data_IF_823899962752
#
_entry.id   IF_823899962752
#
_cell.length_a   1.000
_cell.length_b   1.000
_cell.length_c   1.000
_cell.angle_alpha   90.00
_cell.angle_beta   90.00
_cell.angle_gamma   90.00
#
_symmetry.space_group_name_H-M   'P 1'
#
loop_
_entity.id
_entity.type
_entity.pdbx_description
1 polymer ?
#
# COMPACT_ATOMS: atom_id res chain seq x y z
N UNK A 1 -1.08 -31.31 -2.51
CA UNK A 1 -2.07 -30.74 -1.42
C UNK A 1 -0.39 -29.23 -1.19
N UNK A 2 -1.87 -27.57 -1.56
CA UNK A 2 -0.94 -26.85 -1.14
C UNK A 2 -0.42 -26.62 0.10
N UNK A 3 0.58 -26.62 0.97
CA UNK A 3 1.21 -26.00 2.07
C UNK A 3 0.73 -24.68 2.42
N UNK A 4 0.19 -24.91 3.54
CA UNK A 4 -0.27 -23.90 4.49
C UNK A 4 1.02 -22.93 4.83
N UNK A 5 0.93 -21.86 4.49
CA UNK A 5 1.78 -20.85 5.34
C UNK A 5 1.30 -20.28 6.60
N UNK A 6 2.03 -19.77 7.62
CA UNK A 6 0.99 -20.13 9.59
C UNK A 6 2.25 -19.01 9.64
N UNK A 7 0.85 -17.82 9.28
CA UNK A 7 1.33 -16.59 10.11
C UNK A 7 0.73 -16.03 11.28
N UNK A 8 2.25 -14.62 12.13
CA UNK A 8 1.85 -14.25 12.80
C UNK A 8 1.35 -13.22 12.54
N UNK A 9 0.72 -12.31 13.26
CA UNK A 9 -0.34 -11.07 13.23
C UNK A 9 0.38 -10.32 14.04
N UNK A 10 1.50 -9.46 13.89
CA UNK A 10 2.18 -8.43 14.85
C UNK A 10 1.10 -7.15 14.89
N UNK A 11 0.15 -6.55 15.70
CA UNK A 11 -0.02 -5.82 15.95
C UNK A 11 -1.98 -5.63 15.98
N UNK A 12 -2.34 -5.41 16.77
CA UNK A 12 -3.73 -5.54 16.81
C UNK A 12 -4.70 -4.27 16.72
N UNK A 13 -4.75 -3.52 15.46
CA UNK A 13 -4.77 -2.69 15.33
C UNK A 13 -6.05 -2.59 14.15
N UNK A 14 -7.01 -1.46 13.74
CA UNK A 14 -7.81 -1.59 13.11
C UNK A 14 -7.51 -2.34 11.29
N UNK A 15 -6.22 -1.84 11.32
CA UNK A 15 -5.98 -2.47 9.72
C UNK A 15 -5.34 -4.33 9.69
N UNK A 16 -5.40 -4.56 11.03
CA UNK A 16 -5.24 -6.14 10.85
C UNK A 16 -6.59 -6.48 11.37
N UNK A 17 -7.66 -6.34 12.31
CA UNK A 17 -8.89 -6.20 11.89
C UNK A 17 -9.45 -6.51 9.99
N UNK A 18 -8.94 -5.71 9.22
CA UNK A 18 -9.52 -5.49 7.97
C UNK A 18 -8.76 -6.41 6.86
N UNK A 19 -7.31 -7.02 7.34
CA UNK A 19 -6.71 -7.56 6.31
C UNK A 19 -6.81 -8.91 6.51
N UNK A 20 -7.58 -9.31 7.59
CA UNK A 20 -7.94 -10.69 7.60
C UNK A 20 -9.45 -11.29 7.21
N UNK A 21 -10.30 -10.20 7.30
CA UNK A 21 -11.37 -10.93 6.20
C UNK A 21 -11.41 -10.91 5.10
N UNK A 22 -10.12 -10.68 4.18
CA UNK A 22 -9.35 -11.27 2.56
C UNK A 22 -8.46 -12.08 3.21
N UNK A 23 -7.73 -12.32 4.05
CA UNK A 23 -6.69 -13.25 4.25
C UNK A 23 -7.17 -14.44 4.23
N UNK A 24 -8.17 -14.74 5.22
CA UNK A 24 -8.79 -16.08 5.45
C UNK A 24 -9.83 -16.53 4.08
N UNK A 25 -9.79 -15.67 3.07
CA UNK A 25 -10.27 -16.40 1.79
C UNK A 25 -9.37 -17.04 1.13
N UNK A 26 -7.75 -16.84 1.34
CA UNK A 26 -7.18 -17.75 0.23
C UNK A 26 -6.91 -19.28 1.49
N UNK A 27 -7.58 -20.51 1.28
CA UNK A 27 -7.20 -21.41 1.79
C UNK A 27 -5.97 -22.04 2.28
N UNK A 28 -5.04 -21.14 2.09
CA UNK A 28 -3.38 -21.70 2.33
C UNK A 28 -2.83 -20.77 3.47
N UNK A 29 -3.77 -19.86 4.06
CA UNK A 29 -3.81 -18.77 5.19
C UNK A 29 -4.14 -19.25 6.42
N UNK A 30 -3.09 -19.37 7.57
CA UNK A 30 -3.48 -19.62 8.66
C UNK A 30 -3.03 -18.97 9.52
N UNK A 31 -3.69 -18.33 10.43
CA UNK A 31 -3.01 -17.41 11.69
C UNK A 31 -2.99 -18.14 12.85
N UNK A 32 -1.82 -18.21 13.39
CA UNK A 32 -1.12 -19.35 14.49
C UNK A 32 -0.30 -18.69 15.38
N UNK A 33 -0.39 -17.42 15.45
CA UNK A 33 0.07 -16.80 16.63
C UNK A 33 -0.41 -14.95 16.64
N UNK A 34 -0.55 -14.18 17.35
CA UNK A 34 -0.87 -13.17 17.66
C UNK A 34 0.63 -12.48 18.82
N UNK A 35 0.98 -10.99 17.90
CA UNK A 35 2.12 -10.26 18.95
C UNK A 35 1.38 -9.08 19.32
N UNK A 36 1.62 -8.42 20.42
CA UNK A 36 0.67 -7.14 21.02
C UNK A 36 1.75 -6.95 22.18
N UNK A 37 1.50 -5.23 22.36
CA UNK A 37 2.51 -4.97 23.68
C UNK A 37 2.00 -5.22 24.77
N UNK A 38 0.42 -6.03 24.86
CA UNK A 38 -0.48 -6.74 25.54
C UNK A 38 -0.73 -8.19 26.01
N UNK A 39 -0.69 -9.09 26.45
CA UNK A 39 -0.84 -10.46 26.29
C UNK A 39 -2.68 -10.69 26.17
N UNK A 40 -3.40 -9.79 27.14
CA UNK A 40 -4.78 -9.77 27.06
C UNK A 40 -5.54 -9.94 26.02
N UNK A 41 -4.51 -8.11 24.78
CA UNK A 41 -4.90 -7.74 23.64
C UNK A 41 -4.89 -8.78 22.42
N UNK A 42 -3.63 -9.06 22.77
CA UNK A 42 -3.46 -10.73 21.48
C UNK A 42 -3.90 -11.44 21.67
N UNK A 43 -5.04 -12.16 23.08
CA UNK A 43 -5.47 -13.19 23.46
C UNK A 43 -7.13 -12.79 22.66
N UNK A 44 -7.42 -11.41 23.28
CA UNK A 44 -8.77 -10.71 22.88
C UNK A 44 -8.85 -10.85 21.27
N UNK A 45 -7.80 -10.37 20.30
CA UNK A 45 -7.71 -10.21 18.99
C UNK A 45 -7.77 -11.95 18.61
N UNK A 46 -7.41 -13.18 19.26
CA UNK A 46 -7.55 -14.56 18.52
C UNK A 46 -8.96 -14.72 18.56
N UNK A 47 -9.50 -14.54 19.89
CA UNK A 47 -11.15 -14.56 20.48
C UNK A 47 -11.49 -13.99 19.53
N UNK A 48 -11.37 -12.84 18.80
CA UNK A 48 -12.89 -12.00 18.18
C UNK A 48 -12.25 -12.73 16.28
N UNK A 49 -11.74 -13.45 16.18
CA UNK A 49 -11.44 -13.98 14.91
C UNK A 49 -11.03 -15.47 14.57
N UNK A 50 -12.05 -16.42 15.46
CA UNK A 50 -12.15 -17.36 14.98
C UNK A 50 -11.98 -17.95 13.72
N UNK A 51 -12.72 -17.45 12.93
CA UNK A 51 -12.34 -17.86 11.07
C UNK A 51 -10.58 -17.82 10.99
N UNK A 52 -9.98 -16.77 11.70
CA UNK A 52 -8.88 -16.64 10.94
C UNK A 52 -7.52 -17.54 12.05
N UNK A 53 -8.00 -18.08 12.64
CA UNK A 53 -6.76 -18.76 13.80
C UNK A 53 -7.43 -20.15 14.12
N UNK A 54 -6.08 -20.99 13.99
CA UNK A 54 -6.26 -22.26 14.39
C UNK A 54 -6.68 -22.58 16.34
N UNK A 55 -6.89 -23.70 16.33
CA UNK A 55 -7.52 -23.93 17.70
C UNK A 55 -6.36 -23.46 18.79
N UNK A 56 -4.94 -24.01 17.87
CA UNK A 56 -3.63 -23.84 19.01
C UNK A 56 -2.84 -22.79 18.62
N UNK A 57 -3.75 -21.54 18.67
CA UNK A 57 -3.22 -19.89 18.31
C UNK A 57 -2.32 -19.42 19.47
N UNK A 58 -1.29 -18.84 19.44
CA UNK A 58 -0.35 -18.25 20.60
C UNK A 58 -0.38 -16.74 20.83
N UNK A 59 -0.90 -16.57 22.06
CA UNK A 59 -0.52 -14.83 22.10
C UNK A 59 0.22 -14.85 22.37
N UNK A 60 1.32 -13.64 22.56
CA UNK A 60 2.36 -13.39 22.73
C UNK A 60 2.60 -11.53 23.08
N UNK A 61 3.11 -11.26 23.83
CA UNK A 61 3.89 -9.85 24.30
C UNK A 61 4.85 -9.59 24.00
N UNK A 62 5.62 -10.21 23.92
CA UNK A 62 7.44 -10.34 23.13
C UNK A 62 7.25 -11.03 21.91
N UNK A 63 8.10 -10.06 21.02
CA UNK A 63 8.24 -10.37 19.46
C UNK A 63 9.50 -11.05 19.32
N UNK A 64 10.47 -11.21 20.24
CA UNK A 64 11.58 -12.11 20.10
C UNK A 64 11.21 -13.69 20.22
N UNK A 65 10.73 -13.90 20.96
CA UNK A 65 9.77 -14.99 22.20
C UNK A 65 8.78 -16.31 20.67
N UNK A 66 7.84 -14.97 20.07
CA UNK A 66 7.38 -15.26 19.04
C UNK A 66 7.97 -15.82 18.02
N UNK A 67 9.00 -14.84 17.54
CA UNK A 67 10.03 -15.25 16.46
C UNK A 67 10.92 -16.75 16.62
N UNK A 68 11.03 -17.27 18.23
CA UNK A 68 11.72 -18.09 18.22
C UNK A 68 10.54 -19.60 18.04
N UNK A 69 9.76 -19.40 17.84
CA UNK A 69 8.33 -20.23 18.06
C UNK A 69 8.41 -20.83 16.76
N UNK A 70 8.57 -22.58 16.37
CA UNK A 70 8.49 -22.93 15.73
C UNK A 70 7.19 -22.98 14.65
N UNK A 71 6.23 -22.26 15.26
CA UNK A 71 4.66 -22.54 14.97
C UNK A 71 4.23 -21.36 13.46
N UNK A 72 5.73 -20.61 13.20
CA UNK A 72 5.33 -19.02 12.48
C UNK A 72 6.25 -19.60 11.26
N UNK A 73 5.53 -19.21 9.96
CA UNK A 73 6.00 -19.50 8.66
C UNK A 73 6.73 -17.82 8.41
N UNK A 74 5.43 -17.39 8.72
CA UNK A 74 5.28 -15.54 7.73
C UNK A 74 4.78 -14.65 8.56
N UNK A 75 5.43 -13.09 8.52
CA UNK A 75 4.94 -12.25 9.76
C UNK A 75 4.13 -11.23 9.00
N UNK A 76 2.95 -10.96 9.95
CA UNK A 76 2.36 -9.88 9.16
C UNK A 76 2.77 -8.34 10.05
N UNK A 77 3.05 -7.66 9.62
CA UNK A 77 3.51 -6.29 10.21
C UNK A 77 2.66 -5.44 10.22
N UNK A 78 1.43 -5.22 11.55
CA UNK A 78 0.61 -3.45 11.15
C UNK A 78 0.48 -3.09 12.67
N UNK A 79 1.86 -2.53 12.73
CA UNK A 79 2.63 -1.38 13.76
C UNK A 79 2.54 -0.19 13.19
N UNK A 80 2.66 0.50 13.93
CA UNK A 80 2.92 2.09 13.73
C UNK A 80 4.32 2.29 12.87
N UNK A 81 4.13 3.01 12.04
CA UNK A 81 5.18 3.48 10.78
C UNK A 81 6.59 3.15 11.24
N UNK A 82 6.81 4.10 12.53
CA UNK A 82 8.21 4.46 13.10
C UNK A 82 8.15 2.83 13.23
N UNK A 83 8.18 2.24 12.90
CA UNK A 83 8.68 0.56 14.02
C UNK A 83 8.71 -0.85 13.01
N UNK A 84 8.17 -0.05 11.82
CA UNK A 84 8.15 -1.04 10.62
C UNK A 84 9.55 -1.75 10.41
N UNK A 85 10.29 -0.90 10.11
CA UNK A 85 11.38 -1.17 9.96
C UNK A 85 12.34 -2.38 10.75
N UNK A 86 12.48 -1.98 12.29
CA UNK A 86 12.83 -2.56 13.18
C UNK A 86 12.55 -4.31 12.74
N UNK A 87 11.11 -4.58 13.17
CA UNK A 87 10.24 -5.67 12.94
C UNK A 87 10.60 -6.30 12.24
N UNK A 88 10.78 -5.98 10.61
CA UNK A 88 11.03 -6.84 9.68
C UNK A 88 12.03 -7.19 9.41
N UNK A 89 13.04 -6.32 10.09
CA UNK A 89 14.65 -6.61 9.72
C UNK A 89 14.67 -7.94 10.77
N UNK A 90 14.31 -7.57 12.36
CA UNK A 90 14.32 -8.85 12.83
C UNK A 90 13.63 -10.10 12.51
N UNK A 91 12.32 -10.03 11.71
CA UNK A 91 11.79 -11.49 11.61
C UNK A 91 12.84 -11.58 10.33
N UNK A 92 13.20 -11.30 9.55
CA UNK A 92 13.46 -11.70 8.15
C UNK A 92 15.04 -12.47 9.02
N UNK A 93 15.94 -11.52 9.39
CA UNK A 93 17.22 -12.66 10.30
C UNK A 93 16.78 -13.71 10.95
N UNK A 94 15.73 -13.78 11.74
CA UNK A 94 14.56 -15.12 12.48
C UNK A 94 14.49 -16.11 11.47
N UNK A 95 14.71 -15.80 10.13
CA UNK A 95 14.51 -16.77 9.25
C UNK A 95 12.91 -16.96 8.95
N UNK A 96 11.95 -15.29 9.16
CA UNK A 96 10.52 -15.87 8.57
C UNK A 96 10.45 -14.77 7.49
N UNK A 97 9.40 -15.34 6.63
CA UNK A 97 8.92 -14.15 5.64
C UNK A 97 8.01 -13.25 6.16
N UNK A 98 8.01 -11.61 5.24
CA UNK A 98 7.69 -10.84 5.93
C UNK A 98 6.68 -9.93 5.32
N UNK A 99 5.22 -9.99 5.67
CA UNK A 99 4.59 -8.85 4.87
C UNK A 99 3.90 -7.56 5.79
N UNK A 100 5.11 -6.33 5.03
CA UNK A 100 4.68 -5.37 5.77
C UNK A 100 3.88 -4.25 5.57
N UNK A 101 2.58 -3.71 6.59
CA UNK A 101 2.47 -2.67 6.30
C UNK A 101 3.01 -1.31 5.61
N UNK A 102 2.16 -0.72 4.38
CA UNK A 102 2.55 0.71 3.92
C UNK A 102 2.62 1.73 4.97
N UNK A 103 2.97 2.66 4.80
CA UNK A 103 4.45 2.75 4.18
C UNK A 103 5.73 1.64 4.57
N UNK A 104 6.35 1.14 4.10
CA UNK A 104 7.36 0.05 4.18
C UNK A 104 8.11 0.60 5.10
N UNK A 105 8.68 1.69 5.15
CA UNK A 105 9.50 2.28 6.25
C UNK A 105 9.24 3.84 6.44
N UNK A 106 9.79 4.60 7.05
CA UNK A 106 9.89 5.95 7.31
C UNK A 106 10.81 6.55 6.40
N UNK A 107 11.82 6.31 6.06
CA UNK A 107 12.94 6.60 5.15
C UNK A 107 13.56 5.70 4.35
N UNK A 108 14.35 6.34 3.24
CA UNK A 108 14.64 5.27 1.92
C UNK A 108 15.84 4.69 2.49
N UNK A 109 16.91 5.06 4.08
CA UNK A 109 17.56 4.51 4.47
C UNK A 109 17.07 3.20 5.31
N UNK A 110 16.17 3.48 5.72
CA UNK A 110 15.21 2.01 6.41
C UNK A 110 14.41 0.71 5.27
N UNK A 111 14.13 1.55 4.53
CA UNK A 111 13.75 0.56 2.94
C UNK A 111 14.75 -0.81 2.95
N UNK A 112 16.10 0.56 2.26
CA UNK A 112 16.95 -0.23 2.13
C UNK A 112 17.94 -1.39 2.75
N UNK A 113 17.60 -1.34 4.06
CA UNK A 113 18.13 -2.00 5.67
C UNK A 113 17.26 -3.26 5.53
N UNK A 114 15.80 -2.96 4.99
CA UNK A 114 15.10 -4.31 5.07
C UNK A 114 14.55 -5.14 3.91
N UNK A 115 15.55 -4.59 2.64
CA UNK A 115 15.82 -5.11 1.44
C UNK A 115 17.02 -6.13 1.52
N UNK A 116 18.31 -5.28 2.12
CA UNK A 116 19.45 -6.02 2.56
C UNK A 116 19.39 -7.02 3.05
N UNK A 117 18.16 -7.19 4.39
CA UNK A 117 17.59 -8.03 5.27
C UNK A 117 17.35 -9.71 4.81
N UNK A 118 16.35 -9.03 3.67
CA UNK A 118 15.58 -9.88 2.81
C UNK A 118 16.05 -10.88 2.28
N UNK A 119 17.60 -9.85 1.16
CA UNK A 119 17.80 -10.44 0.25
C UNK A 119 19.16 -11.23 1.04
N UNK A 120 19.74 -11.00 2.12
CA UNK A 120 20.68 -11.68 3.05
C UNK A 120 20.03 -13.11 3.73
N UNK A 121 19.12 -13.09 4.49
CA UNK A 121 18.25 -14.15 4.95
C UNK A 121 17.47 -14.89 3.67
N UNK A 122 17.40 -14.98 2.58
CA UNK A 122 16.78 -15.50 1.03
C UNK A 122 15.54 -15.53 1.88
N UNK A 123 14.88 -14.68 2.63
CA UNK A 123 13.24 -14.89 2.98
C UNK A 123 12.15 -13.35 2.13
N UNK A 124 11.01 -13.65 1.98
CA UNK A 124 10.15 -12.98 1.35
C UNK A 124 10.20 -11.27 1.91
N UNK A 125 10.14 -10.39 1.38
CA UNK A 125 9.48 -9.56 1.89
C UNK A 125 8.80 -8.83 0.93
N UNK A 126 7.26 -8.21 1.35
CA UNK A 126 6.65 -7.58 0.31
C UNK A 126 5.91 -6.82 0.81
N UNK A 127 5.92 -5.32 0.28
CA UNK A 127 4.99 -4.40 1.38
C UNK A 127 3.75 -4.27 0.73
N UNK A 128 2.85 -4.51 1.64
CA UNK A 128 1.31 -4.33 1.41
C UNK A 128 0.81 -3.33 0.92
N UNK A 129 0.60 -3.14 -0.14
CA UNK A 129 0.00 -2.05 -0.70
C UNK A 129 -1.13 -2.52 -2.01
N UNK A 130 -2.16 -3.35 -1.35
CA UNK A 130 -3.50 -3.61 -2.04
C UNK A 130 -3.68 -2.86 -3.66
N UNK A 131 -3.46 -1.59 -3.58
CA UNK A 131 -3.81 -1.20 -4.84
C UNK A 131 -3.55 -1.62 -6.26
N UNK A 132 -2.04 -2.01 -5.82
CA UNK A 132 -1.38 -2.40 -7.01
C UNK A 132 -1.71 -3.81 -7.55
N UNK A 133 -1.91 -4.62 -6.55
CA UNK A 133 -2.72 -5.71 -6.79
C UNK A 133 -3.91 -6.28 -7.10
N UNK A 134 -4.65 -5.25 -6.93
CA UNK A 134 -6.07 -5.14 -7.35
C UNK A 134 -5.88 -5.54 -8.92
N UNK A 135 -7.24 -6.52 -9.48
CA UNK A 135 -7.00 -7.04 -10.67
C UNK A 135 -7.51 -5.58 -11.99
N UNK A 136 -8.36 -4.75 -11.24
CA UNK A 136 -8.78 -4.54 -12.12
C UNK A 136 -7.72 -3.05 -12.39
N UNK A 137 -6.87 -2.89 -11.10
CA UNK A 137 -5.07 -2.10 -11.54
C UNK A 137 -4.72 -2.88 -12.51
N UNK A 138 -4.28 -3.83 -12.26
CA UNK A 138 -3.66 -4.58 -13.08
C UNK A 138 -4.29 -4.77 -14.99
N UNK A 139 -5.24 -5.01 -15.38
CA UNK A 139 -6.18 -4.78 -15.89
C UNK A 139 -5.83 -3.01 -16.60
N UNK A 140 -6.34 -2.13 -16.11
CA UNK A 140 -5.86 -0.94 -16.16
C UNK A 140 -4.57 -0.55 -16.42
N UNK A 141 -3.31 -1.42 -16.39
CA UNK A 141 -2.14 -1.26 -16.48
C UNK A 141 -1.88 -2.26 -18.03
N UNK A 142 -2.86 -3.19 -18.15
CA UNK A 142 -2.26 -3.91 -19.41
C UNK A 142 -3.07 -3.13 -20.64
N UNK A 143 -3.87 -2.38 -20.60
CA UNK A 143 -4.17 -1.11 -21.54
C UNK A 143 -3.61 -0.31 -21.84
N UNK A 144 -2.45 -0.03 -21.10
CA UNK A 144 -1.35 1.31 -21.20
C UNK A 144 -0.95 1.24 -23.24
N UNK A 145 -1.12 0.15 -23.18
CA UNK A 145 -0.67 -0.08 -25.04
C UNK A 145 -1.57 0.35 -26.27
N UNK A 146 -2.83 0.37 -25.54
CA UNK A 146 -4.22 0.83 -26.02
C UNK A 146 -3.97 1.75 -26.65
N UNK A 147 -4.10 2.98 -25.33
CA UNK A 147 -3.86 4.20 -25.66
C UNK A 147 -2.52 4.99 -26.19
N UNK A 148 -1.59 4.40 -26.75
CA UNK A 148 -0.69 5.05 -27.41
C UNK A 148 0.28 5.86 -26.23
N UNK A 149 0.67 7.24 -26.81
CA UNK A 149 1.55 7.50 -25.97
C UNK A 149 0.86 8.22 -25.60
N UNK A 150 1.30 8.17 -23.86
CA UNK A 150 0.76 8.54 -22.84
C UNK A 150 1.30 9.97 -22.10
N UNK A 151 0.28 11.24 -22.32
CA UNK A 151 0.85 11.82 -22.17
C UNK A 151 0.38 12.93 -21.47
N UNK A 152 -0.68 12.55 -20.08
CA UNK A 152 -0.56 13.32 -18.87
C UNK A 152 -1.55 11.47 -17.87
N UNK A 153 -1.31 11.78 -16.06
CA UNK A 153 -1.48 11.40 -15.40
C UNK A 153 -2.56 11.83 -14.24
N UNK A 154 -3.62 11.68 -14.25
CA UNK A 154 -4.40 12.60 -13.09
C UNK A 154 -4.63 11.48 -11.69
N UNK A 155 -4.34 11.46 -10.33
CA UNK A 155 -4.60 10.64 -9.40
C UNK A 155 -4.87 11.44 -8.97
N UNK A 156 -6.26 11.02 -7.67
CA UNK A 156 -6.56 12.40 -6.60
C UNK A 156 -6.60 10.78 -5.24
N UNK A 157 -6.39 10.78 -4.07
CA UNK A 157 -6.97 10.22 -2.78
C UNK A 157 -7.27 11.41 -1.93
N UNK A 158 -8.19 11.92 -1.75
CA UNK A 158 -8.68 12.68 -0.77
C UNK A 158 -9.81 12.35 0.09
N UNK A 159 -10.16 12.04 1.12
CA UNK A 159 -10.87 11.58 2.10
C UNK A 159 -10.60 12.25 3.70
N UNK A 160 -11.77 13.18 3.45
CA UNK A 160 -12.03 13.55 5.21
C UNK A 160 -11.83 12.66 6.20
N UNK A 161 -10.91 12.78 7.37
CA UNK A 161 -10.41 12.16 8.45
C UNK A 161 -11.23 12.46 9.86
N UNK A 162 -11.78 12.14 10.71
CA UNK A 162 -12.50 12.29 11.63
C UNK A 162 -11.38 12.63 12.74
N UNK A 163 -10.00 11.74 12.69
CA UNK A 163 -8.87 12.40 13.36
C UNK A 163 -8.31 13.98 13.14
N UNK A 164 -8.88 14.19 11.95
CA UNK A 164 -7.94 15.66 11.57
C UNK A 164 -8.94 16.84 12.42
N UNK A 165 -10.10 16.85 12.50
CA UNK A 165 -10.79 17.55 13.56
C UNK A 165 -10.50 16.73 14.93
N UNK A 166 -9.87 16.06 15.67
CA UNK A 166 -8.90 15.88 16.76
C UNK A 166 -7.80 16.36 16.67
N UNK A 167 -6.86 16.59 14.91
CA UNK A 167 -5.72 17.49 15.12
C UNK A 167 -5.90 19.40 15.42
N UNK A 168 -7.02 19.60 14.71
CA UNK A 168 -7.48 20.97 15.07
C UNK A 168 -7.55 21.55 16.45
N UNK A 169 -7.73 20.70 16.99
CA UNK A 169 -8.00 20.24 18.77
C UNK A 169 -6.90 20.56 19.54
N UNK A 170 -5.85 20.09 18.91
CA UNK A 170 -4.35 20.03 19.31
C UNK A 170 -4.28 18.11 19.46
N UNK A 171 -5.28 17.44 19.28
CA UNK A 171 -5.25 15.67 19.53
C UNK A 171 -4.36 15.06 18.70
N UNK A 172 -3.21 15.08 18.66
CA UNK A 172 -2.58 14.14 17.65
C UNK A 172 -2.38 12.99 17.56
N UNK A 173 -3.58 12.08 16.89
CA UNK A 173 -3.15 10.64 16.63
C UNK A 173 -1.62 10.29 15.97
N UNK A 174 -1.85 8.71 15.75
CA UNK A 174 -0.25 8.33 15.20
C UNK A 174 -0.49 8.41 13.58
N UNK A 175 -1.60 8.49 13.18
CA UNK A 175 -1.58 8.73 11.23
C UNK A 175 -1.34 10.25 11.54
N UNK A 176 -1.20 11.39 12.15
CA UNK A 176 -0.69 12.60 12.47
C UNK A 176 0.73 12.85 13.03
N UNK A 177 1.24 12.06 13.90
CA UNK A 177 2.32 12.35 14.57
C UNK A 177 3.38 11.90 13.95
N UNK A 178 4.74 12.99 13.64
CA UNK A 178 5.57 12.67 12.44
C UNK A 178 6.61 12.48 12.75
N UNK A 179 6.53 11.56 14.26
CA UNK A 179 7.61 10.64 14.87
C UNK A 179 7.28 9.73 14.50
N UNK A 180 5.82 9.36 14.57
CA UNK A 180 5.26 7.67 14.35
C UNK A 180 5.09 7.56 12.63
N UNK A 181 6.32 8.44 11.75
CA UNK A 181 5.79 8.66 10.52
C UNK A 181 4.44 8.42 9.77
N UNK A 182 3.73 9.78 10.20
CA UNK A 182 2.55 9.72 9.98
C UNK A 182 2.76 11.11 9.30
N UNK A 183 0.98 11.70 8.67
CA UNK A 183 1.04 12.82 7.67
C UNK A 183 0.00 12.03 6.29
N UNK A 184 -0.34 13.07 6.02
CA UNK A 184 -1.32 12.74 4.63
C UNK A 184 -0.78 11.78 3.66
N UNK A 185 0.66 12.30 3.27
CA UNK A 185 1.05 11.31 2.35
C UNK A 185 1.43 10.05 2.24
N UNK A 186 1.78 9.83 3.63
CA UNK A 186 2.16 8.46 4.29
C UNK A 186 0.96 7.54 4.28
N UNK A 187 -0.53 8.16 4.59
CA UNK A 187 -1.14 7.42 4.96
C UNK A 187 -2.07 7.11 3.72
N UNK A 188 -2.96 7.82 3.00
CA UNK A 188 -3.56 8.39 2.06
C UNK A 188 -2.78 8.46 0.87
N UNK A 189 -1.52 9.44 0.54
CA UNK A 189 -0.88 10.01 -0.65
C UNK A 189 0.07 9.15 -1.61
N UNK A 190 0.38 7.94 -0.48
CA UNK A 190 1.21 6.83 -1.00
C UNK A 190 0.17 6.14 -2.20
N UNK A 191 -0.74 5.86 -2.02
CA UNK A 191 -1.78 4.94 -2.57
C UNK A 191 -1.52 6.03 -4.44
N UNK A 192 -1.02 7.20 -4.64
CA UNK A 192 -1.17 8.01 -5.40
C UNK A 192 -0.03 8.07 -5.56
N UNK A 193 0.83 7.97 -5.42
CA UNK A 193 2.66 7.88 -5.62
C UNK A 193 3.47 6.48 -6.35
N UNK A 194 2.56 5.26 -5.12
CA UNK A 194 2.74 4.34 -5.21
C UNK A 194 2.15 3.44 -6.63
N UNK A 195 1.49 4.11 -7.06
CA UNK A 195 0.53 3.86 -8.70
C UNK A 195 1.50 4.69 -9.91
N UNK A 196 1.75 5.99 -9.22
CA UNK A 196 2.56 6.55 -10.73
C UNK A 196 3.87 5.82 -10.86
N UNK A 197 4.18 5.59 -9.58
CA UNK A 197 5.73 4.73 -9.91
C UNK A 197 5.78 3.05 -10.48
N UNK A 198 4.46 2.54 -10.13
CA UNK A 198 4.08 1.14 -10.79
C UNK A 198 3.70 1.11 -12.21
N UNK A 199 3.60 2.24 -12.40
CA UNK A 199 2.79 2.68 -13.80
C UNK A 199 4.05 3.04 -14.85
N UNK A 200 5.06 3.93 -14.21
CA UNK A 200 5.65 4.87 -15.19
C UNK A 200 7.00 4.66 -14.57
N UNK A 201 7.57 4.40 -13.31
CA UNK A 201 8.98 4.04 -12.87
C UNK A 201 9.25 6.02 -12.28
N UNK A 202 10.57 6.17 -11.96
CA UNK A 202 11.06 6.85 -11.81
C UNK A 202 10.86 8.37 -12.13
N UNK A 203 10.49 9.73 -11.99
CA UNK A 203 10.43 10.68 -12.49
C UNK A 203 11.71 11.38 -12.26
N UNK A 204 11.50 12.08 -13.68
CA UNK A 204 12.59 13.02 -13.83
C UNK A 204 13.00 14.60 -13.02
N UNK A 205 11.58 15.07 -12.31
CA UNK A 205 11.18 16.34 -11.96
C UNK A 205 10.22 15.94 -10.65
N UNK A 206 10.02 16.72 -9.73
CA UNK A 206 9.44 16.21 -8.45
C UNK A 206 8.92 18.18 -8.59
N UNK A 207 8.11 18.77 -8.24
CA UNK A 207 7.17 19.91 -7.74
C UNK A 207 6.47 19.43 -6.48
N UNK A 208 6.46 19.70 -5.19
CA UNK A 208 5.44 19.47 -4.33
C UNK A 208 5.02 20.29 -3.45
N UNK A 209 3.85 20.50 -3.23
CA UNK A 209 3.32 21.56 -2.59
C UNK A 209 2.29 21.52 -1.37
N UNK A 210 3.35 20.36 -0.20
CA UNK A 210 2.20 20.08 0.86
C UNK A 210 1.85 21.14 1.60
N UNK A 211 0.66 21.37 2.28
CA UNK A 211 0.06 22.06 3.54
C UNK A 211 0.41 21.38 4.55
N UNK A 212 0.99 21.91 5.75
CA UNK A 212 1.54 21.30 6.68
C UNK A 212 0.54 22.04 7.81
N UNK A 213 0.93 21.25 9.45
CA UNK A 213 -0.04 21.74 10.33
C UNK A 213 1.22 21.32 11.31
N UNK A 214 1.26 22.53 12.46
CA UNK A 214 2.44 22.81 13.64
C UNK A 214 1.24 21.61 14.15
N UNK A 215 2.57 20.78 15.16
CA UNK A 215 1.90 19.55 16.48
C UNK A 215 2.76 19.88 17.66
N UNK A 216 2.91 19.28 18.61
CA UNK A 216 3.57 18.67 19.78
C UNK A 216 4.68 18.39 19.17
N UNK A 217 4.73 16.93 17.79
CA UNK A 217 5.75 16.02 17.43
C UNK A 217 6.23 16.90 16.27
N UNK A 218 6.06 18.16 15.98
CA UNK A 218 6.84 18.59 14.37
C UNK A 218 5.53 19.00 13.89
N UNK A 219 5.93 19.43 12.39
CA UNK A 219 5.05 19.68 11.46
C UNK A 219 4.20 18.26 10.97
N UNK A 220 3.19 18.17 10.02
CA UNK A 220 2.85 17.27 9.90
C UNK A 220 2.07 18.20 8.52
N UNK A 221 2.06 16.81 7.64
CA UNK A 221 1.33 17.40 6.31
C UNK A 221 -0.14 16.80 6.64
N UNK A 222 -1.11 17.86 5.90
CA UNK A 222 -2.42 17.56 5.97
C UNK A 222 -3.38 16.85 4.60
N UNK A 223 -2.65 17.49 3.56
CA UNK A 223 -2.71 17.76 2.35
C UNK A 223 -1.42 17.99 1.58
N UNK A 224 -1.66 17.81 0.19
CA UNK A 224 -0.64 17.72 -0.92
C UNK A 224 -0.99 17.39 -2.39
N UNK A 225 -0.32 18.84 -3.39
CA UNK A 225 -0.37 18.50 -4.41
C UNK A 225 1.16 18.16 -5.53
N UNK A 226 1.24 17.38 -6.04
CA UNK A 226 2.77 17.12 -6.40
C UNK A 226 2.80 16.84 -8.20
N UNK A 227 3.52 17.27 -8.62
CA UNK A 227 3.14 17.39 -10.11
C UNK A 227 4.52 16.67 -10.23
N UNK A 228 4.60 15.33 -11.24
CA UNK A 228 5.71 14.59 -12.13
C UNK A 228 6.28 14.96 -13.07
N UNK A 229 7.20 14.67 -13.51
CA UNK A 229 7.89 15.28 -14.98
C UNK A 229 8.49 13.61 -15.11
N UNK A 230 7.95 13.18 -16.38
CA UNK A 230 8.67 12.12 -17.56
C UNK A 230 8.71 12.89 -18.81
N UNK A 231 9.74 11.75 -19.55
CA UNK A 231 9.60 12.22 -20.89
C UNK A 231 8.39 12.11 -21.74
N UNK A 232 8.16 13.24 -22.29
CA UNK A 232 7.09 13.78 -23.05
C UNK A 232 5.45 13.67 -22.43
N UNK A 233 5.38 13.36 -21.10
CA UNK A 233 4.29 13.12 -20.14
C UNK A 233 4.57 13.94 -18.51
N UNK A 234 3.31 14.34 -18.11
CA UNK A 234 3.47 14.92 -16.88
C UNK A 234 2.43 13.75 -16.21
N UNK A 235 2.44 14.02 -14.74
CA UNK A 235 1.83 13.58 -13.86
C UNK A 235 1.43 15.00 -12.66
N UNK A 236 -0.19 14.56 -12.40
CA UNK A 236 -0.49 15.18 -11.34
C UNK A 236 -1.28 14.39 -10.20
N UNK A 237 -0.50 14.41 -8.68
CA UNK A 237 -1.45 14.02 -7.83
C UNK A 237 -1.97 14.44 -6.92
N UNK A 238 -3.07 14.31 -5.79
CA UNK A 238 -3.49 15.17 -4.96
C UNK A 238 -3.62 14.06 -3.87
N UNK A 239 -3.49 14.52 -2.81
CA UNK A 239 -4.10 13.57 -1.81
C UNK A 239 -4.32 14.69 -0.34
N UNK A 240 -5.35 14.01 0.19
CA UNK A 240 -6.06 15.00 1.51
C UNK A 240 -6.47 14.34 2.40
N UNK A 241 -6.24 14.88 3.85
CA UNK A 241 -7.02 14.39 4.96
C UNK A 241 -8.36 15.35 5.49
N UNK A 242 -7.94 16.34 4.89
CA UNK A 242 -9.07 17.43 5.18
C UNK A 242 -9.95 17.84 4.16
N UNK A 243 -10.69 17.24 3.08
CA UNK A 243 -11.29 17.68 2.29
C UNK A 243 -11.50 15.91 2.00
N UNK A 244 -12.87 15.99 1.09
CA UNK A 244 -13.40 15.15 0.71
C UNK A 244 -12.91 15.27 -1.50
N UNK A 245 -12.69 14.44 -2.32
CA UNK A 245 -12.79 14.65 -4.09
C UNK A 245 -13.00 13.06 -4.41
N UNK A 246 -13.94 13.17 -5.55
CA UNK A 246 -14.82 12.17 -6.38
C UNK A 246 -14.02 12.35 -7.82
N UNK A 247 -12.64 12.60 -7.26
CA UNK A 247 -12.05 12.55 -8.98
C UNK A 247 -11.68 11.25 -9.11
N UNK A 248 -12.01 10.93 -10.61
CA UNK A 248 -11.22 9.43 -10.74
C UNK A 248 -9.91 9.88 -11.21
N UNK A 249 -9.00 8.43 -11.31
CA UNK A 249 -7.49 8.12 -11.60
C UNK A 249 -7.78 8.20 -13.07
N UNK A 250 -7.00 9.23 -13.31
CA UNK A 250 -6.83 9.15 -15.05
C UNK A 250 -5.75 9.04 -16.08
N UNK A 251 -5.18 8.23 -16.82
CA UNK A 251 -4.21 8.05 -17.91
C UNK A 251 -4.83 8.62 -19.10
N UNK A 252 -4.56 9.03 -20.00
CA UNK A 252 -4.53 10.21 -21.07
C UNK A 252 -3.56 10.00 -21.86
N UNK A 253 -3.64 8.98 -23.07
CA UNK A 253 -3.04 9.02 -24.11
C UNK A 253 -3.38 9.59 -25.53
N UNK A 254 -2.69 9.41 -26.20
CA UNK A 254 -2.76 10.20 -27.38
C UNK A 254 -3.87 9.76 -28.71
N UNK A 255 -4.22 7.62 -28.42
CA UNK A 255 -5.36 7.05 -29.04
C UNK A 255 -6.71 6.71 -28.01
N UNK A 256 -6.58 7.23 -26.30
CA UNK A 256 -7.66 7.05 -25.61
C UNK A 256 -6.80 7.46 -24.43
N UNK A 257 -8.25 7.40 -23.32
CA UNK A 257 -8.23 7.59 -21.97
C UNK A 257 -8.44 6.31 -20.96
N UNK A 258 -8.01 5.93 -19.99
CA UNK A 258 -8.46 4.87 -19.13
C UNK A 258 -8.22 5.38 -17.63
N UNK A 259 -9.87 5.54 -17.29
CA UNK A 259 -10.30 5.52 -15.68
C UNK A 259 -10.30 4.71 -15.22
N UNK A 260 -10.11 5.00 -14.04
CA UNK A 260 -9.91 4.25 -12.99
C UNK A 260 -10.97 4.77 -11.99
N UNK A 261 -12.09 4.17 -11.68
CA UNK A 261 -12.72 5.13 -10.01
C UNK A 261 -12.11 5.79 -8.71
N UNK A 262 -11.27 4.90 -8.51
CA UNK A 262 -10.07 5.02 -7.19
C UNK A 262 -8.92 4.36 -7.22
N UNK A 263 -7.94 5.06 -6.80
CA UNK A 263 -6.30 4.81 -6.71
C UNK A 263 -6.20 3.55 -5.78
N UNK A 264 -6.87 3.67 -4.65
CA UNK A 264 -6.52 2.73 -3.60
C UNK A 264 -7.21 1.70 -3.44
N UNK A 265 -8.54 1.83 -3.81
CA UNK A 265 -9.18 0.15 -4.60
C UNK A 265 -9.99 0.52 -5.44
N UNK A 266 -9.21 0.28 -6.77
CA UNK A 266 -10.06 -0.02 -8.17
C UNK A 266 -11.24 -0.64 -8.13
N UNK A 267 -12.80 -0.76 -8.31
CA UNK A 267 -13.95 -0.95 -8.72
C UNK A 267 -14.57 -1.32 -9.81
N UNK A 268 -13.95 -0.23 -10.69
CA UNK A 268 -14.03 -0.28 -11.89
C UNK A 268 -12.81 0.28 -12.97
N UNK A 269 -12.86 -0.05 -14.15
CA UNK A 269 -12.09 0.59 -15.20
C UNK A 269 -13.32 0.73 -16.57
N UNK A 270 -12.79 1.87 -16.91
CA UNK A 270 -13.02 2.35 -18.14
C UNK A 270 -12.26 2.73 -19.02
N UNK A 271 -12.31 2.76 -20.44
CA UNK A 271 -11.62 3.30 -21.42
C UNK A 271 -12.57 3.86 -22.47
N UNK A 272 -12.14 4.99 -22.95
CA UNK A 272 -12.25 6.12 -23.64
C UNK A 272 -11.63 6.24 -24.98
N UNK A 273 -11.97 6.08 -25.57
CA UNK A 273 -11.09 5.69 -27.64
C UNK A 273 -11.35 7.32 -28.03
N UNK A 274 -10.15 7.77 -28.30
CA UNK A 274 -10.24 9.19 -29.20
C UNK A 274 -11.03 8.58 -30.44
N UNK A 275 -11.78 9.14 -31.30
CA UNK A 275 -12.19 9.13 -32.24
C UNK A 275 -11.54 9.66 -33.61
N UNK A 276 -10.78 9.49 -34.50
CA UNK A 276 -10.67 10.26 -35.79
C UNK A 276 -11.67 11.91 -35.87
N UNK A 277 -10.72 12.96 -35.66
CA UNK A 277 -10.96 14.02 -36.33
C UNK A 277 -11.91 14.25 -37.19
N UNK A 278 -13.23 14.50 -37.15
CA UNK A 278 -13.52 14.78 -38.67
C UNK A 278 -13.87 16.36 -39.30
N UNK A 279 -13.52 17.09 -38.03
CA UNK A 279 -13.67 18.75 -38.44
C UNK A 279 -13.00 19.99 -37.28
N UNK A 280 -11.63 19.23 -36.77
CA UNK A 280 -10.89 20.16 -36.47
C UNK A 280 -10.67 19.81 -34.76
N UNK A 281 -11.82 19.28 -34.06
CA UNK A 281 -11.99 18.85 -32.73
C UNK A 281 -11.96 17.29 -33.08
N UNK A 282 -11.24 16.30 -32.23
CA UNK A 282 -11.67 14.55 -32.03
C UNK A 282 -12.96 15.06 -30.90
N UNK A 283 -14.15 14.19 -31.34
CA UNK A 283 -15.02 13.38 -31.22
C UNK A 283 -14.57 12.56 -30.07
N UNK A 284 -15.14 12.73 -28.35
CA UNK A 284 -14.82 11.46 -26.92
C UNK A 284 -16.02 10.65 -27.38
N UNK A 285 -15.92 9.31 -27.90
CA UNK A 285 -16.75 8.11 -27.67
C UNK A 285 -16.90 8.26 -26.11
N UNK A 286 -18.30 7.75 -25.57
CA UNK A 286 -18.40 7.75 -24.88
C UNK A 286 -18.09 6.45 -23.92
N UNK A 287 -17.56 6.50 -22.37
CA UNK A 287 -16.55 5.46 -21.90
C UNK A 287 -17.40 4.20 -21.98
N UNK A 288 -16.54 3.12 -22.29
CA UNK A 288 -16.67 1.34 -21.94
C UNK A 288 -15.90 1.12 -20.94
N UNK A 289 -16.99 0.42 -20.31
CA UNK A 289 -16.78 -0.87 -18.99
C UNK A 289 -15.95 -1.39 -19.64
N UNK A 290 -14.71 -1.95 -19.32
CA UNK A 290 -13.95 -2.96 -19.35
C UNK A 290 -13.78 -3.65 -18.39
N UNK A 291 -13.85 -3.58 -16.71
CA UNK A 291 -14.22 -4.56 -15.51
C UNK A 291 -14.92 -3.58 -14.81
N UNK A 292 -15.44 -4.31 -13.77
CA UNK A 292 -16.22 -3.63 -12.41
C UNK A 292 -16.31 -4.91 -11.63
N UNK A 293 -16.26 -4.32 -10.32
CA UNK A 293 -15.87 -5.50 -8.85
C UNK A 293 -14.98 -5.62 -8.77
N UNK A 294 -14.74 -6.61 -7.44
CA UNK A 294 -13.92 -7.60 -7.45
C UNK A 294 -14.46 -8.94 -6.80
N UNK A 295 -13.99 -9.57 -7.18
CA UNK A 295 -14.33 -11.41 -7.08
C UNK A 295 -14.38 -11.84 -5.41
N UNK A 296 -12.82 -11.11 -4.54
CA UNK A 296 -13.07 -10.95 -3.38
C UNK A 296 -12.79 -9.64 -2.28
N UNK A 297 -12.61 -10.22 -1.50
CA UNK A 297 -12.09 -8.60 -0.39
C UNK A 297 -10.76 -8.37 -1.51
N UNK A 298 -10.82 -6.92 -0.93
CA UNK A 298 -9.67 -5.85 -1.33
C UNK A 298 -8.18 -6.87 -0.58
N UNK A 299 -7.83 -7.05 0.45
CA UNK A 299 -6.65 -7.38 1.12
C UNK A 299 -6.61 -9.61 1.02
N UNK A 300 -7.03 -9.90 -0.26
CA UNK A 300 -7.35 -11.44 -0.55
C UNK A 300 -6.18 -11.00 -1.65
N UNK A 301 -6.34 -10.39 -2.09
CA UNK A 301 -4.95 -10.39 -3.56
C UNK A 301 -3.74 -10.06 -2.96
N UNK A 302 -3.88 -9.12 -2.12
CA UNK A 302 -2.27 -9.42 -1.27
C UNK A 302 -1.56 -10.33 -0.28
N UNK A 303 -2.43 -11.10 0.30
CA UNK A 303 -1.99 -12.39 0.98
C UNK A 303 -1.80 -13.60 -0.37
N UNK A 304 -2.44 -13.23 -1.17
CA UNK A 304 -2.19 -14.10 -2.15
C UNK A 304 -1.02 -14.02 -3.15
N UNK A 305 -0.71 -12.79 -3.54
CA UNK A 305 0.34 -12.80 -4.25
C UNK A 305 1.44 -12.85 -3.05
N UNK A 306 1.68 -12.37 -1.81
CA UNK A 306 3.04 -13.00 -0.69
C UNK A 306 2.56 -13.97 -0.63
N UNK A 307 1.56 -15.40 -0.31
CA UNK A 307 1.94 -16.61 -0.51
C UNK A 307 2.18 -17.28 -1.68
N UNK A 308 1.89 -16.64 -2.43
CA UNK A 308 2.57 -17.67 -3.94
C UNK A 308 4.23 -17.00 -4.13
N UNK A 309 4.27 -15.86 -3.81
CA UNK A 309 5.62 -15.39 -3.71
C UNK A 309 6.70 -16.48 -2.99
N UNK A 310 6.18 -16.50 -1.69
CA UNK A 310 6.64 -17.86 -0.66
C UNK A 310 6.86 -19.01 -1.26
N UNK A 311 6.01 -19.78 -1.81
CA UNK A 311 6.00 -21.01 -2.30
C UNK A 311 6.78 -20.87 -3.59
N UNK A 312 6.71 -19.61 -4.45
CA UNK A 312 7.72 -19.77 -5.46
C UNK A 312 9.01 -20.29 -5.17
N UNK A 313 9.92 -19.79 -3.61
CA UNK A 313 10.75 -19.35 -3.00
C UNK A 313 11.70 -17.99 -3.23
N UNK A 314 10.84 -17.05 -3.99
CA UNK A 314 11.02 -15.95 -4.24
C UNK A 314 11.33 -14.90 -3.00
N UNK A 315 12.53 -13.87 -3.12
CA UNK A 315 12.46 -13.11 -2.38
C UNK A 315 11.65 -11.91 -2.41
N UNK A 316 10.83 -11.43 -3.52
CA UNK A 316 10.13 -10.44 -3.38
C UNK A 316 9.08 -10.57 -4.74
N UNK A 317 8.24 -9.76 -4.53
CA UNK A 317 6.72 -9.88 -5.35
C UNK A 317 7.10 -9.15 -6.74
N UNK A 318 6.72 -10.32 -7.99
CA UNK A 318 6.52 -9.45 -9.40
C UNK A 318 5.47 -8.54 -9.47
N UNK A 319 5.01 -7.97 -8.70
CA UNK A 319 4.10 -6.80 -8.97
C UNK A 319 4.79 -5.57 -8.27
N UNK A 320 4.59 -5.83 -6.43
CA UNK A 320 5.07 -5.08 -6.00
C UNK A 320 6.63 -4.99 -5.57
N UNK A 321 7.53 -5.03 -6.47
CA UNK A 321 8.80 -5.32 -5.99
C UNK A 321 9.59 -4.51 -5.22
N UNK A 322 10.97 -5.00 -4.86
CA UNK A 322 11.68 -4.05 -3.49
C UNK A 322 12.14 -2.86 -4.46
N UNK A 323 12.29 -2.84 -5.79
CA UNK A 323 13.05 -1.76 -6.34
C UNK A 323 11.59 -0.41 -6.47
N UNK A 324 10.18 -1.12 -6.68
CA UNK A 324 9.06 -0.29 -6.58
C UNK A 324 9.26 0.38 -5.38
N UNK A 325 8.96 -0.44 -3.70
CA UNK A 325 8.59 0.47 -3.15
C UNK A 325 9.94 1.31 -2.44
N UNK A 326 11.20 0.59 -3.08
CA UNK A 326 12.30 1.84 -2.24
C UNK A 326 12.07 3.54 -3.25
N UNK A 327 11.70 2.93 -4.76
CA UNK A 327 11.83 4.01 -5.88
C UNK A 327 10.08 4.68 -5.05
N UNK A 328 9.07 4.56 -4.39
CA UNK A 328 8.32 4.81 -3.81
C UNK A 328 8.68 5.72 -2.54
N UNK A 329 9.49 5.17 -2.03
CA UNK A 329 9.75 6.12 -0.25
C UNK A 329 11.06 7.07 -1.08
N UNK A 330 11.63 6.94 -2.36
CA UNK A 330 12.99 7.77 -2.64
C UNK A 330 11.98 8.85 -3.03
N UNK A 331 10.77 8.46 -3.49
CA UNK A 331 9.65 9.76 -4.23
C UNK A 331 9.09 10.60 -2.97
N UNK A 332 8.33 9.93 -2.22
CA UNK A 332 7.69 10.33 -1.07
C UNK A 332 9.15 11.35 0.28
N UNK A 333 10.12 11.00 -0.07
CA UNK A 333 11.30 11.73 0.31
C UNK A 333 11.28 13.05 -0.14
N UNK A 334 11.57 12.94 -1.27
CA UNK A 334 11.59 14.59 -2.02
C UNK A 334 10.40 14.88 -2.12
N UNK A 335 9.21 14.91 -2.02
CA UNK A 335 7.70 15.37 -1.35
C UNK A 335 7.96 15.93 -0.48
N UNK A 336 8.17 15.48 1.00
CA UNK A 336 8.48 16.18 2.34
C UNK A 336 10.15 16.48 2.36
N UNK A 337 10.07 17.39 2.14
CA UNK A 337 11.28 17.97 2.36
C UNK A 337 11.57 18.51 3.48
N UNK A 338 11.68 18.00 5.04
CA UNK A 338 11.64 18.75 6.48
C UNK A 338 13.02 19.18 6.55
#
# INVERSE_FOLDING_TARGET
MSNITRFAIVGTGRISDWVLKGAVQDPRFRATAVCSRSLEKAEAFIAGHPEAFDEGARAFDNFYQMLEWDGVDAVYIGTPNSTHCRFTVDALNAGKHVLCEKPLACSTDEVMQMIRASVNSGKTLMEAMISTLNPNFIKAKELLPDIGPIRHYNSSYCQYSTKYDALKRGIVSNSFNPTMGGGALADIGIYTTFAAISLFGRPQKINSNPVLMNTEFGDTDIQGTVELSYPGMTAVLSFSKAIDSSLPTEICGEKGSILMDAVHICRKVQFIPHSEPTSGRSAQEGPREICSGLEHDEYYYEFKEFIDTVEAGKIESSVNTHNISLANRELMDAIIVR
#
